data_IF_428931294764
#
_entry.id   IF_428931294764
#
_cell.length_a   1.000
_cell.length_b   1.000
_cell.length_c   1.000
_cell.angle_alpha   90.00
_cell.angle_beta   90.00
_cell.angle_gamma   90.00
#
_symmetry.space_group_name_H-M   'P 1'
#
loop_
_entity.id
_entity.type
_entity.pdbx_description
1 polymer ?
#
# COMPACT_ATOMS: atom_id res chain seq x y z
N UNK A 1 -9.65 -3.64 -5.83
CA UNK A 1 -9.05 -2.97 -4.83
C UNK A 1 -8.58 -3.53 -3.43
N UNK A 2 -7.37 -2.80 -2.57
CA UNK A 2 -7.25 -3.39 -1.15
C UNK A 2 -8.09 -2.61 -0.82
N UNK A 3 -8.21 -3.76 0.28
CA UNK A 3 -9.18 -3.42 1.69
C UNK A 3 -8.63 -4.20 2.82
N UNK A 4 -7.61 -3.65 3.97
CA UNK A 4 -7.00 -3.76 4.39
C UNK A 4 -7.47 -3.44 5.93
N UNK A 5 -7.94 -4.52 7.09
CA UNK A 5 -8.52 -3.91 8.23
C UNK A 5 -7.30 -4.32 8.82
N UNK A 6 -7.23 -3.87 10.60
CA UNK A 6 -6.21 -4.65 11.71
C UNK A 6 -7.64 -5.43 12.64
N UNK A 7 -7.59 -6.28 13.09
CA UNK A 7 -8.28 -6.91 13.86
C UNK A 7 -7.51 -7.56 15.01
N UNK A 8 -8.07 -7.27 16.26
CA UNK A 8 -7.22 -7.89 17.55
C UNK A 8 -7.99 -9.29 17.88
N UNK A 9 -8.75 -10.29 17.43
CA UNK A 9 -9.80 -11.20 17.19
C UNK A 9 -10.97 -11.33 17.26
N UNK A 10 -11.53 -10.22 17.20
CA UNK A 10 -12.65 -9.77 18.05
C UNK A 10 -13.45 -8.38 17.06
N UNK A 11 -12.77 -7.03 17.37
CA UNK A 11 -12.78 -6.66 16.83
C UNK A 11 -12.28 -5.89 15.56
N UNK A 12 -12.84 -4.82 14.09
CA UNK A 12 -12.14 -5.30 13.45
C UNK A 12 -11.90 -3.13 13.41
N UNK A 13 -10.54 -3.09 12.67
CA UNK A 13 -10.46 -1.49 12.71
C UNK A 13 -10.12 -1.19 11.09
N UNK A 14 -10.92 -0.87 10.41
CA UNK A 14 -10.61 -0.49 8.84
C UNK A 14 -9.61 0.43 8.57
N UNK A 15 -8.55 0.10 7.70
CA UNK A 15 -7.84 1.40 7.22
C UNK A 15 -7.76 1.81 6.19
N UNK A 16 -7.19 3.18 5.57
CA UNK A 16 -7.67 3.61 4.56
C UNK A 16 -7.49 2.98 3.09
N UNK A 17 -8.53 2.77 2.38
CA UNK A 17 -8.90 2.07 0.68
C UNK A 17 -7.39 2.09 0.37
N UNK A 18 -6.74 1.61 -0.97
CA UNK A 18 -5.96 1.42 -1.70
C UNK A 18 -6.37 0.61 -3.20
N UNK A 19 -5.60 1.16 -4.07
CA UNK A 19 -5.20 0.70 -5.33
C UNK A 19 -4.27 -0.02 -5.75
N UNK A 20 -3.88 -1.08 -6.07
CA UNK A 20 -2.21 -1.09 -6.66
C UNK A 20 -2.61 -1.41 -7.90
N UNK A 21 -1.67 -1.42 -8.79
CA UNK A 21 -1.15 -1.90 -10.07
C UNK A 21 0.06 -3.04 -10.43
N UNK A 22 -0.94 -3.99 -10.83
CA UNK A 22 -0.46 -5.71 -10.67
C UNK A 22 0.75 -5.42 -11.89
N UNK A 23 0.52 -5.31 -12.74
CA UNK A 23 1.23 -5.53 -14.21
C UNK A 23 2.72 -4.32 -14.33
N UNK A 24 3.31 -5.29 -15.09
CA UNK A 24 5.25 -4.28 -15.12
C UNK A 24 5.12 -3.09 -15.96
N UNK A 25 4.08 -3.35 -16.85
CA UNK A 25 4.04 -2.29 -17.93
C UNK A 25 3.23 -1.01 -18.20
N UNK A 26 3.28 -0.04 -18.51
CA UNK A 26 1.82 0.85 -18.70
C UNK A 26 0.92 0.34 -19.15
N UNK A 27 -0.41 1.01 -19.28
CA UNK A 27 -1.56 0.59 -19.87
C UNK A 27 -1.97 -1.14 -19.43
N UNK A 28 -1.83 -1.57 -18.19
CA UNK A 28 -1.49 -2.81 -17.79
C UNK A 28 -0.96 -3.99 -18.44
N UNK A 29 -0.02 -3.42 -19.52
CA UNK A 29 0.84 -4.50 -20.17
C UNK A 29 1.90 -5.32 -19.29
N UNK A 30 2.47 -6.19 -19.77
CA UNK A 30 3.31 -7.18 -19.42
C UNK A 30 2.99 -8.12 -18.38
N UNK A 31 4.16 -9.11 -17.65
CA UNK A 31 3.40 -9.62 -16.73
C UNK A 31 3.05 -9.21 -15.65
N UNK A 32 2.51 -10.23 -14.45
CA UNK A 32 1.81 -9.80 -13.48
C UNK A 32 3.21 -9.39 -12.41
N UNK A 33 3.19 -8.73 -11.52
CA UNK A 33 4.45 -8.42 -10.42
C UNK A 33 3.95 -8.57 -8.81
N UNK A 34 4.75 -7.97 -8.14
CA UNK A 34 4.35 -7.77 -6.72
C UNK A 34 3.68 -6.85 -6.26
N UNK A 35 3.52 -5.78 -7.48
CA UNK A 35 2.83 -4.35 -7.17
C UNK A 35 4.15 -3.19 -7.85
N UNK A 36 3.45 -2.64 -8.64
CA UNK A 36 4.52 -1.28 -9.87
C UNK A 36 3.92 -0.14 -9.08
N UNK A 37 3.37 0.00 -8.11
CA UNK A 37 2.80 1.60 -7.54
C UNK A 37 1.25 1.03 -7.06
N UNK A 38 1.12 2.18 -6.13
CA UNK A 38 -0.41 1.99 -5.32
C UNK A 38 -0.78 3.46 -4.88
N UNK A 39 -1.95 3.71 -4.89
CA UNK A 39 -2.85 5.17 -4.03
C UNK A 39 -3.76 4.77 -3.34
N UNK A 40 -4.21 6.20 -2.58
CA UNK A 40 -5.03 5.52 -1.48
C UNK A 40 -5.49 7.45 -1.12
N UNK A 41 -6.50 7.54 -1.52
CA UNK A 41 -7.90 6.44 -0.69
C UNK A 41 -8.07 5.73 -2.42
N UNK A 42 -8.33 5.05 -2.51
CA UNK A 42 -9.59 4.35 -3.39
C UNK A 42 -10.82 4.80 -4.19
N UNK A 43 -10.71 5.37 -4.87
CA UNK A 43 -11.93 6.29 -4.95
C UNK A 43 -13.49 5.44 -5.43
N UNK A 44 -12.83 4.33 -5.95
CA UNK A 44 -13.82 2.87 -6.48
C UNK A 44 -14.43 2.49 -5.11
N UNK A 45 -13.58 2.04 -4.09
CA UNK A 45 -14.29 2.43 -2.89
C UNK A 45 -15.30 3.56 -2.25
N UNK A 46 -16.18 3.63 -2.47
CA UNK A 46 -17.65 4.29 -2.09
C UNK A 46 -17.93 4.11 -0.88
N UNK A 47 -18.70 4.57 -0.19
CA UNK A 47 -19.26 4.31 1.00
C UNK A 47 -19.71 3.30 1.71
N UNK A 48 -20.60 2.98 0.26
CA UNK A 48 -21.67 1.95 -0.04
C UNK A 48 -20.96 0.62 0.12
N UNK A 49 -19.81 0.48 -0.95
CA UNK A 49 -19.00 -0.47 -0.95
C UNK A 49 -18.22 -0.74 0.10
N UNK A 50 -17.46 0.69 0.97
CA UNK A 50 -16.79 -0.05 2.05
C UNK A 50 -17.89 -0.90 2.87
N UNK A 51 -19.20 -0.01 3.75
CA UNK A 51 -20.19 -0.43 4.28
C UNK A 51 -20.28 -2.01 3.89
N UNK A 52 -20.67 -2.96 2.68
CA UNK A 52 -20.72 -3.49 1.94
C UNK A 52 -19.66 -4.81 2.29
N UNK A 53 -18.13 -4.09 1.84
CA UNK A 53 -17.39 -5.08 2.40
C UNK A 53 -17.02 -5.56 3.87
N UNK A 54 -17.29 -4.44 4.53
CA UNK A 54 -17.18 -4.54 5.84
C UNK A 54 -18.48 -6.04 6.32
N UNK A 55 -19.97 -5.66 6.14
CA UNK A 55 -20.84 -6.39 5.97
C UNK A 55 -20.78 -8.03 5.39
N UNK A 56 -20.37 -7.79 4.24
CA UNK A 56 -20.79 -9.33 3.37
C UNK A 56 -19.13 -9.82 3.36
N UNK A 57 -18.17 -9.65 3.54
CA UNK A 57 -16.72 -10.09 3.82
C UNK A 57 -16.35 -10.19 4.38
N UNK A 58 -15.25 -8.97 5.50
CA UNK A 58 -14.57 -8.82 6.58
C UNK A 58 -15.34 -9.26 7.99
N UNK A 59 -16.31 -8.67 8.21
CA UNK A 59 -17.19 -9.44 9.59
C UNK A 59 -17.22 -10.76 9.29
N UNK A 60 -17.89 -11.46 8.29
CA UNK A 60 -17.81 -12.98 8.45
C UNK A 60 -16.94 -13.95 8.20
N UNK A 61 -15.65 -13.40 7.59
CA UNK A 61 -13.99 -13.84 7.93
C UNK A 61 -13.68 -14.21 9.47
N UNK A 62 -14.02 -12.76 10.10
CA UNK A 62 -13.58 -12.87 11.12
C UNK A 62 -14.70 -13.60 12.12
N UNK A 63 -15.55 -13.24 12.30
CA UNK A 63 -16.43 -14.04 13.11
C UNK A 63 -16.71 -15.50 12.54
N UNK A 64 -15.99 -16.24 11.45
CA UNK A 64 -16.00 -17.31 11.12
C UNK A 64 -14.81 -17.81 11.72
N UNK A 65 -13.83 -17.22 11.82
CA UNK A 65 -12.09 -17.72 12.50
C UNK A 65 -12.36 -17.48 14.38
N UNK A 66 -13.23 -17.25 14.46
CA UNK A 66 -13.79 -16.79 15.63
C UNK A 66 -14.39 -18.63 16.11
N UNK A 67 -16.04 -18.55 15.48
CA UNK A 67 -16.09 -19.07 15.74
C UNK A 67 -15.65 -21.27 15.90
N UNK A 68 -14.65 -20.78 14.20
CA UNK A 68 -13.72 -22.11 14.52
C UNK A 68 -12.45 -22.55 15.50
N UNK A 69 -12.68 -21.33 16.72
CA UNK A 69 -11.48 -21.80 17.66
C UNK A 69 -9.84 -20.68 16.93
N UNK A 70 -10.22 -20.31 15.95
CA UNK A 70 -8.77 -19.34 15.47
C UNK A 70 -9.04 -18.49 14.89
N UNK A 71 -8.90 -16.99 16.35
CA UNK A 71 -9.49 -16.04 16.35
C UNK A 71 -8.29 -15.15 15.75
N UNK A 72 -8.32 -14.24 14.87
CA UNK A 72 -7.45 -13.97 14.38
C UNK A 72 -7.17 -12.08 14.73
N UNK A 73 -6.06 -12.01 14.95
CA UNK A 73 -5.32 -11.02 15.49
C UNK A 73 -4.38 -10.46 14.52
N UNK A 74 -4.31 -9.44 14.15
CA UNK A 74 -3.38 -8.75 12.98
C UNK A 74 -4.03 -8.24 11.95
N UNK A 75 -3.19 -7.76 10.83
CA UNK A 75 -3.11 -7.35 9.33
C UNK A 75 -4.51 -8.15 8.53
N UNK A 76 -5.65 -8.01 8.12
CA UNK A 76 -6.38 -8.56 7.31
C UNK A 76 -6.25 -8.31 5.94
N UNK A 77 -5.68 -8.42 4.98
CA UNK A 77 -5.90 -7.94 3.89
C UNK A 77 -6.46 -8.78 2.66
N UNK A 78 -7.65 -7.81 2.77
CA UNK A 78 -8.83 -8.05 1.37
C UNK A 78 -8.62 -7.91 0.09
N UNK A 79 -8.37 -8.57 -1.16
CA UNK A 79 -7.88 -8.46 -3.00
C UNK A 79 -9.64 -8.21 -2.90
N UNK A 80 -9.99 -7.04 -3.53
CA UNK A 80 -11.46 -7.10 -3.80
C UNK A 80 -11.36 -6.25 -5.70
N UNK A 81 -12.43 -7.39 -6.00
CA UNK A 81 -12.87 -7.16 -7.23
C UNK A 81 -14.48 -6.46 -7.22
N UNK A 82 -14.73 -5.02 -6.95
CA UNK A 82 -15.46 -3.82 -7.94
C UNK A 82 -16.27 -3.92 -9.08
N UNK A 83 -17.46 -4.00 -9.20
CA UNK A 83 -18.38 -4.41 -10.06
C UNK A 83 -18.70 -2.39 -10.61
N UNK A 84 -19.31 -2.36 -11.77
CA UNK A 84 -20.04 -0.75 -11.71
C UNK A 84 -20.73 -0.53 -11.11
N UNK A 85 -21.88 -1.83 -10.46
CA UNK A 85 -22.63 -1.65 -9.76
C UNK A 85 -22.60 -1.87 -8.44
N UNK A 86 -21.45 -1.20 -7.75
CA UNK A 86 -20.76 -1.65 -6.47
C UNK A 86 -20.61 -3.15 -5.67
N UNK A 87 -21.23 -4.07 -6.55
CA UNK A 87 -20.81 -5.08 -5.89
C UNK A 87 -19.32 -6.16 -5.80
N UNK A 88 -19.45 -6.35 -4.85
CA UNK A 88 -17.95 -6.92 -4.37
C UNK A 88 -17.73 -8.56 -4.39
N UNK A 89 -16.66 -8.99 -4.96
CA UNK A 89 -16.35 -10.36 -5.02
C UNK A 89 -14.64 -10.36 -4.54
N UNK A 90 -14.22 -11.50 -3.36
CA UNK A 90 -12.87 -11.08 -3.08
C UNK A 90 -11.97 -11.98 -3.34
N UNK A 91 -10.91 -11.68 -3.92
CA UNK A 91 -10.33 -12.77 -4.92
C UNK A 91 -9.49 -13.42 -3.99
N UNK A 92 -8.95 -12.67 -3.10
CA UNK A 92 -8.34 -13.39 -2.14
C UNK A 92 -7.78 -12.20 -0.68
N UNK A 93 -7.37 -13.39 0.43
CA UNK A 93 -6.67 -12.78 1.43
C UNK A 93 -5.89 -12.94 1.83
N UNK A 94 -4.87 -11.85 2.07
CA UNK A 94 -3.64 -12.12 2.88
C UNK A 94 -3.45 -11.64 4.52
N UNK A 95 -2.50 -12.20 5.08
CA UNK A 95 -2.45 -11.89 6.55
C UNK A 95 -1.42 -10.88 6.86
N UNK A 96 -1.32 -9.56 6.71
CA UNK A 96 -0.29 -8.99 6.03
C UNK A 96 -0.55 -8.00 5.38
N UNK A 97 0.07 -6.80 5.56
CA UNK A 97 0.06 -5.01 4.87
C UNK A 97 0.23 -5.55 3.47
N UNK A 98 -0.31 -5.04 2.50
CA UNK A 98 -0.07 -4.63 0.84
C UNK A 98 1.25 -3.79 0.81
N UNK A 99 1.90 -4.62 -0.16
CA UNK A 99 3.16 -4.14 -0.97
C UNK A 99 2.92 -3.93 -2.34
N UNK A 100 2.73 -2.88 -3.18
CA UNK A 100 3.26 -1.45 -2.56
C UNK A 100 1.88 -0.53 -1.98
N UNK A 101 0.89 -0.99 -1.56
CA UNK A 101 0.20 -0.80 -0.88
C UNK A 101 0.03 0.46 1.03
N UNK A 102 1.07 0.08 1.49
CA UNK A 102 1.36 0.39 3.16
C UNK A 102 2.28 1.53 2.52
N UNK A 103 3.04 2.25 2.06
CA UNK A 103 4.06 3.22 1.55
C UNK A 103 2.66 4.43 1.81
N UNK A 104 1.39 4.38 0.88
CA UNK A 104 0.82 5.86 0.65
C UNK A 104 -0.37 5.53 1.77
N UNK A 105 -0.51 4.61 1.99
CA UNK A 105 -1.22 4.64 3.57
C UNK A 105 -1.00 4.46 5.11
N UNK A 106 0.12 4.38 5.24
CA UNK A 106 1.15 5.11 6.23
C UNK A 106 1.62 6.35 5.91
N UNK A 107 1.86 6.89 4.84
CA UNK A 107 2.12 8.42 4.59
C UNK A 107 0.75 9.31 5.10
N UNK A 108 -0.95 8.70 4.86
CA UNK A 108 -1.74 9.12 5.26
C UNK A 108 -1.93 8.99 6.71
N UNK A 109 -1.89 8.43 7.28
CA UNK A 109 -1.77 7.60 8.75
C UNK A 109 -1.14 8.86 10.02
N UNK A 110 -2.25 9.37 10.68
CA UNK A 110 -2.10 10.65 11.51
C UNK A 110 -2.00 9.78 12.96
N UNK A 111 -2.46 8.88 13.50
CA UNK A 111 -2.96 8.32 14.72
C UNK A 111 -1.52 7.74 15.06
N UNK A 112 -0.96 7.64 16.09
CA UNK A 112 0.18 7.08 16.19
C UNK A 112 -0.21 4.95 16.03
N UNK A 113 0.84 4.81 15.10
CA UNK A 113 0.43 2.99 14.91
C UNK A 113 0.60 2.18 16.51
N UNK A 114 1.94 2.40 16.96
CA UNK A 114 2.29 1.87 17.91
C UNK A 114 1.10 1.71 18.96
N UNK A 115 0.55 2.72 19.53
CA UNK A 115 -0.67 3.10 20.37
C UNK A 115 -2.08 1.65 19.79
N UNK A 116 -1.97 1.81 18.43
CA UNK A 116 -3.03 0.93 17.68
C UNK A 116 -2.74 -0.78 18.25
N UNK A 117 -1.34 -0.73 17.85
CA UNK A 117 -0.85 -2.27 17.59
C UNK A 117 -1.18 -2.79 18.96
N UNK A 118 -0.29 -1.90 20.63
CA UNK A 118 -0.44 -2.02 21.45
C UNK A 118 -1.78 -2.46 22.16
N UNK A 119 -2.79 -1.52 21.77
CA UNK A 119 -4.18 -1.80 21.97
C UNK A 119 -4.70 -3.17 21.45
N UNK A 120 -4.26 -3.76 20.36
CA UNK A 120 -4.70 -4.94 19.71
C UNK A 120 -4.15 -6.22 20.14
N UNK A 121 -2.99 -6.11 20.77
CA UNK A 121 -2.50 -7.37 21.17
C UNK A 121 -2.19 -7.65 22.47
N UNK A 122 -1.86 -5.87 23.61
CA UNK A 122 -1.30 -6.27 24.68
C UNK A 122 -3.09 -6.63 25.77
N UNK A 123 -2.71 -7.57 26.36
CA UNK A 123 -3.93 -7.54 27.13
C UNK A 123 -4.14 -7.11 27.97
N UNK A 124 -3.22 -6.23 28.84
CA UNK A 124 -3.83 -4.94 29.66
C UNK A 124 -3.41 -3.39 29.16
N UNK A 125 -3.89 -3.29 27.98
CA UNK A 125 -3.59 -1.93 27.31
C UNK A 125 -4.42 -1.07 27.45
N UNK A 126 -3.88 0.34 28.49
CA UNK A 126 -5.42 1.15 29.14
C UNK A 126 -6.15 1.83 28.10
N UNK A 127 -6.20 1.58 26.51
CA UNK A 127 -6.99 2.06 25.52
C UNK A 127 -7.78 0.95 24.88
N UNK A 128 -8.47 0.64 24.98
CA UNK A 128 -9.46 -0.73 24.34
C UNK A 128 -9.11 -0.03 22.59
N UNK A 129 -9.20 -1.54 22.00
CA UNK A 129 -9.07 -1.51 20.55
C UNK A 129 -10.06 -0.58 19.94
N UNK A 130 -11.10 -1.66 20.18
CA UNK A 130 -12.78 -0.54 20.08
C UNK A 130 -12.65 0.83 20.11
N UNK A 131 -12.06 1.20 20.97
CA UNK A 131 -12.50 2.65 21.04
C UNK A 131 -11.39 3.64 20.25
N UNK A 132 -10.92 3.20 19.31
CA UNK A 132 -9.64 3.85 18.38
C UNK A 132 -10.48 4.24 17.20
N UNK A 133 -10.27 5.51 16.70
CA UNK A 133 -10.51 6.17 15.68
C UNK A 133 -9.63 6.40 14.87
N UNK A 134 -9.41 6.08 13.60
CA UNK A 134 -8.17 6.54 13.28
C UNK A 134 -8.06 8.06 12.63
N UNK A 135 -7.15 8.85 12.82
CA UNK A 135 -6.94 10.12 12.13
C UNK A 135 -6.26 9.64 10.77
N UNK A 136 -6.65 10.55 9.93
CA UNK A 136 -6.11 9.90 8.19
C UNK A 136 -5.65 11.73 7.50
N UNK A 137 -4.98 11.67 6.82
CA UNK A 137 -4.58 13.19 6.35
C UNK A 137 -5.62 13.11 5.04
N UNK A 138 -6.18 13.99 5.13
CA UNK A 138 -7.05 14.33 3.83
C UNK A 138 -6.69 14.42 2.48
N UNK A 139 -5.39 14.46 2.28
CA UNK A 139 -4.64 14.09 1.12
C UNK A 139 -4.71 12.76 0.37
N UNK A 140 -4.34 12.71 -0.59
CA UNK A 140 -4.27 12.19 -1.34
C UNK A 140 -2.69 11.18 -1.43
N UNK A 141 -2.54 10.32 -1.09
CA UNK A 141 -1.08 9.47 -1.88
C UNK A 141 -0.83 8.61 -2.65
N UNK A 142 0.18 8.27 -3.27
CA UNK A 142 0.89 7.57 -4.04
C UNK A 142 2.01 7.14 -3.98
N UNK A 143 2.28 5.67 -4.14
CA UNK A 143 3.53 5.30 -4.31
C UNK A 143 4.09 4.79 -5.56
N UNK A 144 5.20 5.27 -6.33
CA UNK A 144 5.36 4.41 -7.55
C UNK A 144 6.45 3.94 -7.17
N UNK A 145 6.71 2.28 -7.76
CA UNK A 145 8.30 1.42 -7.46
C UNK A 145 9.01 1.79 -8.18
N UNK A 146 10.31 1.56 -8.15
CA UNK A 146 11.54 1.64 -9.01
C UNK A 146 11.71 -0.15 -9.10
N UNK A 147 11.96 -0.74 -9.81
CA UNK A 147 12.30 -2.22 -10.18
C UNK A 147 13.85 -1.98 -11.08
N UNK A 148 13.83 -3.36 -10.36
CA UNK A 148 15.51 -3.60 -10.69
C UNK A 148 15.61 -4.12 -12.53
N UNK A 149 16.42 -3.68 -13.04
CA UNK A 149 16.62 -4.37 -14.22
C UNK A 149 16.59 -6.00 -14.43
N UNK A 150 15.26 -6.32 -15.62
CA UNK A 150 14.86 -8.31 -15.43
C UNK A 150 13.38 -8.57 -14.20
N UNK A 151 12.93 -7.09 -13.94
CA UNK A 151 12.41 -7.78 -12.90
C UNK A 151 10.61 -7.66 -13.61
N UNK A 152 10.36 -8.80 -12.95
CA UNK A 152 9.95 -10.06 -11.82
C UNK A 152 10.49 -11.25 -11.99
N UNK A 153 10.77 -11.56 -13.42
CA UNK A 153 11.64 -13.05 -13.69
C UNK A 153 13.42 -13.00 -13.01
N UNK A 154 13.99 -12.32 -13.44
CA UNK A 154 15.77 -12.25 -13.17
C UNK A 154 16.18 -10.75 -12.56
N UNK A 155 15.60 -10.31 -11.62
CA UNK A 155 16.10 -8.79 -11.24
C UNK A 155 17.83 -8.66 -10.77
N UNK A 156 18.52 -8.27 -11.32
CA UNK A 156 19.87 -7.97 -11.65
C UNK A 156 20.26 -7.24 -9.88
N UNK A 157 21.10 -7.56 -9.16
CA UNK A 157 21.48 -7.03 -7.99
C UNK A 157 22.87 -6.01 -8.01
N UNK A 158 23.22 -5.22 -7.47
CA UNK A 158 24.67 -4.67 -7.20
C UNK A 158 25.01 -3.63 -8.18
N UNK A 159 23.52 -3.18 -8.63
CA UNK A 159 23.43 -1.58 -9.39
C UNK A 159 23.92 -0.48 -8.67
N UNK A 160 24.45 0.28 -8.78
CA UNK A 160 24.87 1.48 -7.66
C UNK A 160 23.73 2.57 -8.10
N UNK A 161 23.03 2.72 -7.08
CA UNK A 161 21.68 3.85 -6.94
C UNK A 161 22.29 4.89 -6.24
N UNK A 162 21.96 6.15 -6.88
CA UNK A 162 22.41 7.74 -7.37
C UNK A 162 21.13 8.40 -7.23
N UNK A 163 21.63 9.87 -6.80
CA UNK A 163 20.40 10.75 -6.64
C UNK A 163 19.47 10.49 -6.17
N UNK A 164 19.31 9.94 -4.88
CA UNK A 164 18.45 9.61 -3.75
C UNK A 164 18.31 11.52 -3.03
N UNK A 165 16.92 11.69 -2.93
CA UNK A 165 16.54 12.72 -2.47
C UNK A 165 16.73 12.89 -0.67
N UNK A 166 16.50 14.15 0.04
CA UNK A 166 16.37 13.85 1.02
C UNK A 166 14.56 13.93 1.15
N UNK A 167 14.08 12.73 2.47
CA UNK A 167 12.50 13.33 2.10
C UNK A 167 12.19 14.33 3.07
N UNK A 168 10.74 14.84 2.40
CA UNK A 168 10.26 16.09 3.01
C UNK A 168 8.76 15.67 3.53
N UNK A 169 8.00 16.28 4.13
CA UNK A 169 7.30 16.23 4.51
C UNK A 169 5.95 15.64 3.58
N UNK A 170 6.00 16.03 2.54
CA UNK A 170 5.49 15.59 1.27
C UNK A 170 5.95 14.29 0.64
N UNK A 171 7.18 13.87 0.35
CA UNK A 171 7.37 13.27 0.01
C UNK A 171 9.06 12.25 0.14
N UNK A 172 8.59 11.05 0.36
CA UNK A 172 10.06 10.15 0.87
C UNK A 172 9.85 8.84 -0.11
N UNK A 173 11.44 8.47 -0.05
CA UNK A 173 12.00 7.65 -0.64
C UNK A 173 12.50 6.45 0.45
N UNK A 174 11.37 5.74 0.14
CA UNK A 174 11.24 3.93 0.87
C UNK A 174 12.19 2.80 0.09
N UNK A 175 13.08 2.88 0.94
CA UNK A 175 13.73 1.43 0.59
C UNK A 175 13.80 0.26 1.14
N UNK A 176 13.35 -0.58 -0.47
CA UNK A 176 13.06 -2.08 -0.48
C UNK A 176 14.03 -2.94 -0.66
N UNK A 177 14.58 -3.32 -1.88
CA UNK A 177 15.21 -4.46 -2.20
C UNK A 177 16.84 -3.71 -2.66
N UNK A 178 17.31 -2.36 -1.16
CA UNK A 178 18.46 -1.87 -1.51
C UNK A 178 19.49 -2.54 0.05
N UNK A 179 20.64 -2.62 -0.37
CA UNK A 179 21.72 -2.64 0.54
C UNK A 179 22.76 -1.45 0.31
N UNK A 180 23.55 -1.78 1.36
CA UNK A 180 24.69 -0.92 1.30
C UNK A 180 26.03 -1.42 0.99
N UNK A 181 26.54 -1.47 -0.33
CA UNK A 181 28.25 -1.90 -0.48
C UNK A 181 29.09 -1.00 -0.94
N UNK A 182 29.73 -0.89 0.03
CA UNK A 182 31.54 0.05 -0.88
C UNK A 182 30.90 1.55 0.06
N UNK A 183 29.97 1.81 0.70
CA UNK A 183 30.00 3.23 1.09
C UNK A 183 28.72 3.55 0.08
N UNK A 184 28.13 2.65 -0.74
CA UNK A 184 27.40 3.28 -1.71
C UNK A 184 25.97 1.99 -1.45
N UNK A 185 24.56 2.89 -1.81
CA UNK A 185 23.30 2.24 -1.86
C UNK A 185 23.66 1.12 -3.17
N UNK A 186 22.78 -0.01 -2.84
CA UNK A 186 22.61 -0.55 -4.45
C UNK A 186 21.58 -1.17 -4.70
N UNK A 187 21.48 -2.03 -5.85
CA UNK A 187 20.29 -2.92 -5.81
C UNK A 187 20.46 -4.32 -4.95
N UNK A 188 19.65 -4.83 -4.26
CA UNK A 188 19.68 -6.13 -4.06
C UNK A 188 18.42 -6.85 -3.65
N UNK A 189 17.18 -6.31 -4.65
CA UNK A 189 15.98 -6.89 -4.86
C UNK A 189 15.16 -6.86 -5.99
N UNK A 190 14.28 -7.20 -6.35
CA UNK A 190 13.55 -7.07 -7.39
C UNK A 190 12.67 -5.74 -7.56
N UNK A 191 12.00 -5.40 -6.67
CA UNK A 191 11.51 -3.88 -6.25
C UNK A 191 12.17 -3.16 -5.49
N UNK A 192 13.45 -1.98 -5.92
CA UNK A 192 14.39 -1.75 -5.24
C UNK A 192 13.85 -0.50 -4.37
N UNK A 193 13.13 0.35 -4.59
CA UNK A 193 12.48 1.55 -4.06
C UNK A 193 11.30 2.11 -4.16
N UNK A 194 10.21 2.68 -3.29
CA UNK A 194 8.65 3.15 -3.64
C UNK A 194 9.01 4.71 -3.13
N UNK A 195 8.24 5.75 -4.44
CA UNK A 195 8.51 7.10 -4.22
C UNK A 195 7.33 7.31 -4.30
N UNK A 196 7.25 7.78 -2.77
CA UNK A 196 5.71 8.10 -2.00
C UNK A 196 5.62 9.40 -1.76
N UNK A 197 4.00 10.14 -2.54
CA UNK A 197 4.16 11.63 -2.44
C UNK A 197 2.81 11.37 -2.07
N UNK A 198 2.58 12.57 -1.36
CA UNK A 198 1.15 13.58 -0.67
C UNK A 198 1.01 14.59 -1.63
N UNK A 199 0.13 14.69 -1.90
CA UNK A 199 -1.04 16.09 -2.81
C UNK A 199 -2.33 15.73 -2.45
N UNK A 200 -3.07 17.43 -2.75
CA UNK A 200 -4.27 17.61 -2.46
C UNK A 200 -5.06 17.39 -3.29
N UNK A 201 -4.87 16.87 -4.61
CA UNK A 201 -5.22 15.91 -5.02
C UNK A 201 -4.47 14.14 -6.02
N UNK A 202 -4.79 13.62 -6.30
CA UNK A 202 -4.20 12.41 -6.36
C UNK A 202 -2.91 12.79 -7.71
N UNK A 203 -3.37 13.77 -8.92
CA UNK A 203 -2.40 14.38 -9.73
C UNK A 203 -1.32 15.06 -9.35
N UNK A 204 -1.72 15.76 -8.68
CA UNK A 204 -0.53 16.52 -7.65
C UNK A 204 0.44 15.24 -7.26
N UNK A 205 0.18 14.59 -6.17
CA UNK A 205 1.46 13.59 -5.56
C UNK A 205 1.36 13.09 -7.15
N UNK A 206 0.89 12.68 -7.70
CA UNK A 206 1.20 12.11 -8.80
C UNK A 206 2.98 12.62 -9.68
N UNK A 207 2.47 13.77 -9.69
CA UNK A 207 3.47 14.49 -10.38
C UNK A 207 4.76 14.52 -9.63
N UNK A 208 5.01 15.39 -8.29
CA UNK A 208 5.37 15.01 -6.98
C UNK A 208 6.49 14.30 -7.21
N UNK A 209 5.73 12.55 -7.19
CA UNK A 209 6.38 11.56 -7.53
C UNK A 209 6.94 11.31 -8.14
N UNK A 210 6.56 11.87 -9.85
CA UNK A 210 7.61 11.74 -10.56
C UNK A 210 8.57 12.44 -10.91
N UNK A 211 8.22 13.65 -10.58
CA UNK A 211 9.36 14.99 -10.37
C UNK A 211 11.00 14.41 -9.29
N UNK A 212 10.53 13.73 -8.85
CA UNK A 212 11.31 13.21 -7.63
C UNK A 212 12.08 12.29 -8.57
N UNK A 213 11.16 11.20 -8.80
CA UNK A 213 12.33 9.93 -10.01
C UNK A 213 12.55 10.33 -10.66
N UNK A 214 12.96 11.59 -11.55
CA UNK A 214 13.88 11.99 -12.45
C UNK A 214 15.30 12.36 -11.68
N UNK A 215 15.08 12.67 -10.82
CA UNK A 215 16.54 12.54 -9.99
C UNK A 215 17.62 11.21 -9.39
N UNK A 216 16.51 10.36 -9.63
CA UNK A 216 17.12 9.15 -8.98
C UNK A 216 17.60 8.63 -10.35
N UNK A 217 18.77 7.59 -9.91
CA UNK A 217 19.30 6.68 -10.71
C UNK A 217 19.61 5.26 -10.33
N UNK A 218 19.80 4.16 -11.12
CA UNK A 218 20.22 2.87 -11.25
C UNK A 218 20.19 1.98 -12.89
N UNK A 219 21.29 1.63 -13.03
CA UNK A 219 21.52 0.55 -14.37
C UNK A 219 20.50 0.11 -14.61
N UNK A 220 19.48 0.04 -15.67
CA UNK A 220 17.99 -0.53 -16.42
C UNK A 220 17.32 -0.62 -15.24
N UNK A 221 17.15 0.60 -14.34
CA UNK A 221 15.31 1.14 -13.63
C UNK A 221 14.61 0.89 -14.45
N UNK A 222 13.18 0.58 -14.06
CA UNK A 222 12.39 0.35 -14.44
C UNK A 222 10.98 0.70 -14.14
N UNK A 223 10.00 1.43 -14.03
CA UNK A 223 9.09 1.74 -13.29
C UNK A 223 7.80 2.38 -14.15
N UNK A 224 6.65 2.40 -13.98
CA UNK A 224 5.39 2.62 -14.53
C UNK A 224 5.01 4.08 -14.82
N UNK A 225 4.70 4.73 -15.77
CA UNK A 225 4.45 6.21 -15.90
C UNK A 225 3.01 6.38 -15.48
N UNK A 226 2.49 5.74 -15.31
CA UNK A 226 0.89 6.08 -15.52
C UNK A 226 0.31 5.18 -14.15
N UNK A 227 0.70 5.54 -13.21
CA UNK A 227 0.21 5.05 -11.89
C UNK A 227 -0.45 5.82 -11.59
N UNK A 228 -1.86 5.56 -10.70
CA UNK A 228 -3.14 6.63 -10.66
C UNK A 228 -4.12 6.58 -11.85
N UNK A 229 -3.59 6.19 -12.79
CA UNK A 229 -4.56 7.06 -14.26
C UNK A 229 -6.19 6.28 -13.90
N UNK A 230 -6.16 5.37 -13.37
CA UNK A 230 -7.79 4.87 -13.24
C UNK A 230 -8.53 5.74 -12.30
N UNK A 231 -7.72 6.72 -11.46
CA UNK A 231 -8.45 7.57 -10.77
C UNK A 231 -8.18 8.78 -11.30
N UNK A 232 -7.35 9.58 -11.85
CA UNK A 232 -7.22 10.60 -12.59
C UNK A 232 -8.10 11.12 -13.53
N UNK A 233 -8.34 10.01 -14.39
CA UNK A 233 -9.33 9.84 -15.46
C UNK A 233 -10.83 9.42 -15.22
N UNK A 234 -11.31 9.86 -13.98
CA UNK A 234 -13.07 9.54 -13.70
C UNK A 234 -12.89 11.34 -13.12
#
# INVERSE_FOLDING_TARGET
ASFIVMCDGKTVLPLATSQDHKRLLDADQGPNTGGMGAYSPAPVVTPEVHARAMREIILPTIKGMEKDGIPFTGFLYAGLMIDPQGHVKTLEFNCRMGDPETQPIMARLKTDLVDVLLAATAPHSETRFDDFELDWDRRTAIGVVLAAHGYPMSPRKGDVITGLPQDTDDVVVFHAGTHMQGGQVVTSGGRVLCVTALGGTLKLAQQQAYDTIQGIHFDGMQYRTDIGYRAISR
#
